data_IF_064665927441
#
_entry.id   IF_064665927441
#
_cell.length_a   1.000
_cell.length_b   1.000
_cell.length_c   1.000
_cell.angle_alpha   90.00
_cell.angle_beta   90.00
_cell.angle_gamma   90.00
#
_symmetry.space_group_name_H-M   'P 1'
#
loop_
_entity.id
_entity.type
_entity.pdbx_description
1 polymer ?
#
# COMPACT_ATOMS: atom_id res chain seq x y z
N UNK A 1 -1.95 -18.30 5.86
CA UNK A 1 -1.48 -16.91 6.17
C UNK A 1 -1.25 -16.38 4.91
N UNK A 2 -1.81 -15.10 4.64
CA UNK A 2 -1.32 -14.28 3.44
C UNK A 2 -0.87 -13.34 4.06
N UNK A 3 0.36 -12.18 2.56
CA UNK A 3 1.05 -11.24 3.43
C UNK A 3 0.53 -10.45 2.36
N UNK A 4 -0.32 -9.12 3.09
CA UNK A 4 -0.66 -7.95 2.10
C UNK A 4 0.54 -6.33 2.84
N UNK A 5 1.08 -6.33 1.20
CA UNK A 5 1.85 -4.79 1.56
C UNK A 5 0.83 -3.62 1.06
N UNK A 6 0.33 -3.06 2.40
CA UNK A 6 -0.62 -1.47 1.74
C UNK A 6 0.06 -0.36 1.18
N UNK A 7 0.36 0.35 0.21
CA UNK A 7 1.17 1.60 0.32
C UNK A 7 0.39 2.68 -0.48
N UNK A 8 0.20 4.08 -0.46
CA UNK A 8 0.01 5.05 -0.64
C UNK A 8 0.64 5.23 -1.97
N UNK A 9 -0.56 5.75 -3.42
CA UNK A 9 0.25 5.75 -4.70
C UNK A 9 0.77 4.68 -5.31
N UNK A 10 0.77 4.49 -6.93
CA UNK A 10 1.57 3.42 -7.10
C UNK A 10 2.47 3.87 -8.13
N UNK A 11 3.57 3.13 -8.06
CA UNK A 11 5.13 3.55 -8.52
C UNK A 11 4.60 3.57 -10.34
N UNK A 12 5.19 4.78 -10.44
CA UNK A 12 4.91 5.13 -12.05
C UNK A 12 6.31 4.79 -12.86
N UNK A 13 7.44 4.76 -12.39
CA UNK A 13 8.69 4.86 -12.95
C UNK A 13 8.87 3.09 -13.51
N UNK A 14 9.05 2.70 -15.13
CA UNK A 14 8.82 2.01 -15.24
C UNK A 14 10.19 0.34 -15.25
N UNK A 15 10.99 1.05 -15.07
CA UNK A 15 12.72 0.07 -14.42
C UNK A 15 11.88 -0.29 -13.08
N UNK A 16 11.31 0.49 -11.91
CA UNK A 16 11.17 -0.21 -10.90
C UNK A 16 9.97 -0.96 -10.42
N UNK A 17 8.87 -0.93 -10.94
CA UNK A 17 7.97 -1.47 -11.92
C UNK A 17 8.51 -2.56 -12.13
N UNK A 18 9.03 -3.00 -12.88
CA UNK A 18 9.27 -4.48 -13.38
C UNK A 18 10.21 -5.29 -12.41
N UNK A 19 10.60 -4.49 -11.83
CA UNK A 19 11.94 -5.05 -10.56
C UNK A 19 10.79 -5.26 -9.39
N UNK A 20 9.87 -4.63 -9.07
CA UNK A 20 8.90 -5.35 -8.31
C UNK A 20 7.83 -6.25 -8.77
N UNK A 21 7.97 -6.28 -9.60
CA UNK A 21 7.03 -7.65 -10.22
C UNK A 21 7.55 -8.62 -10.40
N UNK A 22 8.95 -8.73 -10.56
CA UNK A 22 9.85 -10.14 -10.74
C UNK A 22 9.65 -10.18 -8.58
N UNK A 23 10.33 -9.67 -8.09
CA UNK A 23 9.96 -10.03 -6.80
C UNK A 23 8.85 -10.29 -6.10
N UNK A 24 7.83 -9.96 -6.35
CA UNK A 24 6.20 -10.54 -6.12
C UNK A 24 6.40 -11.91 -6.92
N UNK A 25 6.45 -12.21 -7.89
CA UNK A 25 6.55 -13.20 -8.74
C UNK A 25 6.91 -14.12 -7.99
N UNK A 26 8.49 -14.39 -7.70
CA UNK A 26 9.39 -14.82 -6.57
C UNK A 26 8.87 -15.39 -5.13
N UNK A 27 8.22 -14.37 -4.78
CA UNK A 27 7.48 -14.05 -3.10
C UNK A 27 6.37 -15.08 -3.56
N UNK A 28 5.28 -15.10 -4.55
CA UNK A 28 4.40 -15.74 -4.48
C UNK A 28 4.42 -17.00 -4.48
N UNK A 29 5.08 -17.72 -4.71
CA UNK A 29 5.87 -18.68 -4.70
C UNK A 29 5.94 -19.72 -3.45
N UNK A 30 6.68 -18.85 -2.21
CA UNK A 30 6.59 -19.23 -1.08
C UNK A 30 5.28 -18.95 -0.04
N UNK A 31 4.34 -17.75 -0.51
CA UNK A 31 3.22 -17.23 0.17
C UNK A 31 2.90 -16.51 -0.96
N UNK A 32 1.11 -16.45 -0.24
CA UNK A 32 0.17 -15.39 -0.85
C UNK A 32 0.82 -14.22 -0.85
N UNK A 33 0.97 -13.10 -1.51
CA UNK A 33 1.39 -12.43 -1.69
C UNK A 33 0.68 -11.22 -2.76
N UNK A 34 0.60 -9.91 -1.72
CA UNK A 34 -0.01 -8.98 -2.71
C UNK A 34 0.02 -7.57 -2.27
N UNK A 35 0.37 -6.65 -3.29
CA UNK A 35 0.02 -4.80 -2.88
C UNK A 35 -0.69 -4.49 -2.88
N UNK A 36 -1.27 -4.06 -2.19
CA UNK A 36 -2.87 -3.09 -1.85
C UNK A 36 -2.38 -1.07 -2.25
N UNK A 37 -2.71 -0.97 -3.54
CA UNK A 37 -2.58 0.32 -3.49
C UNK A 37 -3.72 1.39 -2.93
N UNK A 38 -3.66 2.41 -2.22
CA UNK A 38 -4.43 3.34 -1.46
C UNK A 38 -4.27 4.51 -3.13
N UNK A 39 -5.37 4.75 -3.51
CA UNK A 39 -4.89 5.96 -4.00
C UNK A 39 -4.78 7.48 -3.26
N UNK A 40 -3.68 8.45 -3.70
CA UNK A 40 -3.69 9.48 -3.40
C UNK A 40 -4.86 10.47 -3.14
N UNK A 41 -4.38 11.15 -2.05
CA UNK A 41 -5.42 12.33 -2.12
C UNK A 41 -5.62 13.37 -3.07
N UNK A 42 -6.68 13.47 -3.67
CA UNK A 42 -7.16 14.65 -4.49
C UNK A 42 -6.93 15.76 -3.54
N UNK A 43 -6.64 17.01 -4.43
CA UNK A 43 -6.32 18.17 -3.89
C UNK A 43 -5.65 18.46 -2.41
N UNK A 44 -4.27 18.04 -2.36
CA UNK A 44 -3.00 18.11 -1.15
C UNK A 44 -2.84 19.52 -1.02
N UNK A 45 -2.95 20.39 -2.14
CA UNK A 45 -2.47 21.40 -2.30
C UNK A 45 -3.55 22.85 -1.31
N UNK A 46 -4.53 22.25 -0.51
CA UNK A 46 -5.33 23.08 -0.24
C UNK A 46 -5.79 22.20 1.25
N UNK A 47 -5.06 21.42 1.52
CA UNK A 47 -4.83 20.90 2.76
C UNK A 47 -3.66 20.65 3.83
N UNK A 48 -3.75 20.61 4.97
CA UNK A 48 -2.63 20.43 6.07
C UNK A 48 -1.95 18.69 5.71
N UNK A 49 -0.50 18.69 5.91
CA UNK A 49 0.20 17.31 6.15
C UNK A 49 -0.46 16.44 7.03
N UNK A 50 -1.02 17.33 8.59
CA UNK A 50 -1.75 16.70 9.27
C UNK A 50 -3.11 15.54 8.87
N UNK A 51 -3.78 16.68 8.36
CA UNK A 51 -5.20 16.15 7.62
C UNK A 51 -5.20 15.65 6.36
N UNK A 52 -4.17 15.43 5.43
CA UNK A 52 -3.42 14.30 4.47
C UNK A 52 -3.30 12.93 5.38
N UNK A 53 -2.33 12.79 6.33
CA UNK A 53 -1.73 11.83 7.56
C UNK A 53 -3.08 11.16 8.11
N UNK A 54 -4.03 11.99 8.62
CA UNK A 54 -4.83 11.28 8.71
C UNK A 54 -6.23 10.80 8.05
N UNK A 55 -6.66 11.49 6.77
CA UNK A 55 -7.19 11.42 5.52
C UNK A 55 -6.34 9.73 4.73
N UNK A 56 -5.16 9.68 5.09
CA UNK A 56 -4.71 8.68 4.43
C UNK A 56 -4.81 7.21 5.35
N UNK A 57 -4.53 7.69 6.74
CA UNK A 57 -4.17 6.94 8.17
C UNK A 57 -5.77 6.12 7.95
N UNK A 58 -7.09 6.86 8.10
CA UNK A 58 -8.68 6.10 7.95
C UNK A 58 -8.52 5.43 6.46
N UNK A 59 -7.96 5.44 5.77
CA UNK A 59 -8.07 4.69 4.48
C UNK A 59 -7.08 3.32 4.77
N UNK A 60 -6.00 3.49 5.36
CA UNK A 60 -5.28 1.92 6.08
C UNK A 60 -5.92 1.42 6.45
N UNK A 61 -6.72 1.98 7.76
CA UNK A 61 -6.85 1.48 8.55
C UNK A 61 -8.46 0.66 8.43
N UNK A 62 -9.00 0.67 7.03
CA UNK A 62 -10.50 0.24 6.56
C UNK A 62 -9.82 -0.35 5.47
N UNK A 63 -8.45 -1.36 5.49
CA UNK A 63 -8.09 -2.01 4.84
C UNK A 63 -7.73 -3.36 5.90
N UNK A 64 -7.94 -3.02 7.02
CA UNK A 64 -7.36 -4.07 8.27
C UNK A 64 -8.13 -4.68 8.87
N UNK A 65 -8.39 -6.24 8.78
CA UNK A 65 -9.32 -6.99 9.94
C UNK A 65 -8.64 -6.78 11.45
N UNK A 66 -9.46 -6.89 12.22
CA UNK A 66 -9.30 -7.33 14.33
C UNK A 66 -8.22 -8.43 14.11
N UNK A 67 -7.99 -9.42 13.22
CA UNK A 67 -7.21 -10.14 13.54
C UNK A 67 -6.07 -10.67 12.63
N UNK A 68 -5.57 -9.23 12.12
CA UNK A 68 -4.54 -9.25 11.23
C UNK A 68 -3.53 -8.94 12.28
N UNK A 69 -2.10 -9.22 11.92
CA UNK A 69 -0.93 -8.74 12.59
C UNK A 69 -0.10 -7.54 12.11
N UNK A 70 -0.30 -7.05 12.44
CA UNK A 70 0.07 -5.28 11.62
C UNK A 70 1.25 -4.96 11.81
N UNK A 71 2.65 -4.75 10.96
CA UNK A 71 3.50 -4.01 10.82
C UNK A 71 3.92 -2.85 10.61
N UNK A 72 4.01 -2.08 10.74
CA UNK A 72 4.54 -0.43 10.36
C UNK A 72 5.99 -0.15 10.40
#
# INVERSE_FOLDING_TARGET
MKIELAVIGKTSIGYLKQGIDEYIKRLKHYVPFEIKYIDDIKNTKNISEDQQKRTEGAKILSLLDKSDFVVL
#
